data_IF_768120207414
#
_entry.id   IF_768120207414
#
_cell.length_a   1.000
_cell.length_b   1.000
_cell.length_c   1.000
_cell.angle_alpha   90.00
_cell.angle_beta   90.00
_cell.angle_gamma   90.00
#
_symmetry.space_group_name_H-M   'P 1'
#
loop_
_entity.id
_entity.type
_entity.pdbx_description
1 polymer ?
#
# COMPACT_ATOMS: atom_id res chain seq x y z
N UNK A 1 21.65 -8.42 -14.61
CA UNK A 1 20.64 -8.83 -14.67
C UNK A 1 19.15 -7.94 -14.34
N UNK A 2 17.92 -8.14 -15.09
CA UNK A 2 17.03 -7.09 -14.97
C UNK A 2 16.04 -7.55 -14.06
N UNK A 3 15.32 -6.73 -13.28
CA UNK A 3 14.94 -6.56 -11.95
C UNK A 3 12.89 -6.84 -12.14
N UNK A 4 12.95 -7.94 -11.45
CA UNK A 4 11.44 -8.34 -11.77
C UNK A 4 10.81 -8.43 -10.31
N UNK A 5 9.30 -8.06 -11.00
CA UNK A 5 8.65 -8.07 -9.71
C UNK A 5 9.09 -9.43 -8.48
N UNK A 6 8.88 -9.83 -8.72
CA UNK A 6 9.05 -11.24 -7.94
C UNK A 6 10.34 -11.28 -7.68
N UNK A 7 11.74 -11.07 -8.14
CA UNK A 7 12.74 -10.88 -7.31
C UNK A 7 12.80 -9.96 -6.29
N UNK A 8 12.25 -8.27 -6.74
CA UNK A 8 12.41 -7.36 -5.45
C UNK A 8 11.40 -7.67 -4.26
N UNK A 9 10.29 -8.51 -4.66
CA UNK A 9 9.92 -9.45 -3.22
C UNK A 9 10.64 -10.06 -2.15
N UNK A 10 10.83 -10.95 -3.34
CA UNK A 10 12.18 -11.93 -2.95
C UNK A 10 12.79 -11.06 -2.22
N UNK A 11 13.61 -10.05 -2.73
CA UNK A 11 14.72 -9.39 -1.83
C UNK A 11 14.35 -8.54 -0.31
N UNK A 12 13.02 -7.80 -0.80
CA UNK A 12 12.60 -6.50 0.21
C UNK A 12 11.45 -7.54 1.99
N UNK A 13 11.30 -8.48 1.36
CA UNK A 13 10.14 -9.38 2.01
C UNK A 13 10.65 -9.40 3.53
N UNK A 14 11.44 -10.32 3.97
CA UNK A 14 12.18 -10.88 5.00
C UNK A 14 12.00 -9.18 5.99
N UNK A 15 12.95 -8.25 5.42
CA UNK A 15 13.84 -7.13 6.32
C UNK A 15 12.45 -5.99 6.34
N UNK A 16 11.75 -5.72 5.50
CA UNK A 16 10.32 -5.23 5.87
C UNK A 16 9.39 -5.63 6.34
N UNK A 17 9.27 -7.00 6.80
CA UNK A 17 8.46 -7.77 7.96
C UNK A 17 9.17 -7.72 9.35
N UNK A 18 10.04 -7.64 8.99
CA UNK A 18 10.91 -6.83 10.43
C UNK A 18 10.44 -6.01 11.13
N UNK A 19 10.49 -4.64 10.28
CA UNK A 19 9.95 -3.13 10.26
C UNK A 19 8.24 -3.08 10.06
N UNK A 20 7.65 -4.41 10.52
CA UNK A 20 6.34 -4.03 10.66
C UNK A 20 5.74 -4.22 9.81
N UNK A 21 6.04 -4.17 8.18
CA UNK A 21 5.19 -4.53 7.20
C UNK A 21 4.66 -5.43 6.61
N UNK A 22 3.39 -6.07 6.57
CA UNK A 22 3.02 -7.47 6.28
C UNK A 22 3.21 -7.46 4.30
N UNK A 23 3.72 -7.41 3.44
CA UNK A 23 3.22 -8.00 2.31
C UNK A 23 2.35 -8.42 1.79
N UNK A 24 1.69 -7.82 1.06
CA UNK A 24 0.58 -8.44 0.29
C UNK A 24 0.46 -8.44 -1.39
N UNK A 25 0.03 -9.41 -1.66
CA UNK A 25 0.07 -9.66 -3.02
C UNK A 25 -1.41 -8.47 -3.79
N UNK A 26 -0.79 -7.94 -4.90
CA UNK A 26 -1.32 -6.88 -5.69
C UNK A 26 -0.92 -6.89 -7.06
N UNK A 27 -1.88 -7.38 -7.94
CA UNK A 27 -2.22 -7.05 -9.37
C UNK A 27 -2.97 -6.00 -10.17
N UNK A 28 -3.67 -5.18 -8.80
CA UNK A 28 -4.78 -3.44 -9.12
C UNK A 28 -3.96 -2.89 -9.07
N UNK A 29 -3.06 -2.15 -8.05
CA UNK A 29 -2.26 -0.91 -8.00
C UNK A 29 -1.13 -1.02 -9.02
N UNK A 30 -0.50 0.11 -9.02
CA UNK A 30 0.63 -0.02 -10.24
C UNK A 30 1.98 -0.24 -9.71
N UNK A 31 1.76 -0.48 -8.11
CA UNK A 31 3.13 -0.99 -6.70
C UNK A 31 3.41 -2.46 -7.52
N UNK A 32 5.15 -2.57 -7.44
CA UNK A 32 5.71 -3.69 -7.89
C UNK A 32 5.99 -4.26 -6.40
N UNK A 33 5.64 -3.95 -5.41
CA UNK A 33 5.34 -4.40 -3.89
C UNK A 33 4.94 -3.81 -3.45
N UNK A 34 4.15 -4.42 -2.88
CA UNK A 34 2.98 -3.39 -1.64
C UNK A 34 2.89 -4.14 -0.14
N UNK A 35 3.51 -3.30 0.50
CA UNK A 35 3.17 -3.39 1.61
C UNK A 35 2.76 -2.84 3.15
N UNK A 36 1.65 -3.40 3.93
CA UNK A 36 1.38 -2.39 4.54
C UNK A 36 1.25 -2.87 6.30
N UNK A 37 1.01 -1.50 6.75
CA UNK A 37 1.42 -1.49 8.28
C UNK A 37 0.10 -0.93 9.32
N UNK A 38 -0.29 -1.64 9.73
CA UNK A 38 -1.44 -0.70 10.79
C UNK A 38 -0.65 0.01 11.42
N UNK A 39 -0.98 1.28 11.87
CA UNK A 39 -0.75 2.82 12.43
C UNK A 39 -1.87 3.12 13.37
N UNK A 40 -3.53 2.55 13.32
CA UNK A 40 -4.24 2.88 14.31
C UNK A 40 -5.32 1.95 14.10
N UNK A 41 -6.46 1.86 14.79
CA UNK A 41 -7.58 1.59 14.29
C UNK A 41 -8.06 1.55 12.81
N UNK A 42 -7.99 2.95 12.41
CA UNK A 42 -8.62 3.67 11.30
C UNK A 42 -7.78 4.02 10.10
N UNK A 43 -6.23 3.82 10.44
CA UNK A 43 -5.24 4.32 9.23
C UNK A 43 -4.35 3.16 9.34
N UNK A 44 -3.83 2.54 7.73
CA UNK A 44 -3.09 2.12 7.48
C UNK A 44 -1.56 2.86 6.81
N UNK A 45 -0.40 2.60 6.74
CA UNK A 45 1.01 2.85 6.05
C UNK A 45 0.79 1.45 5.16
N UNK A 46 0.98 2.47 4.38
CA UNK A 46 1.38 1.53 2.95
C UNK A 46 2.87 2.46 2.69
N UNK A 47 3.58 0.93 1.53
CA UNK A 47 5.03 1.28 1.44
C UNK A 47 5.09 0.29 0.05
N UNK A 48 4.78 1.38 -1.35
CA UNK A 48 4.60 0.42 -2.31
C UNK A 48 5.64 0.55 -3.24
N UNK A 49 6.53 0.00 -3.64
CA UNK A 49 7.86 -0.46 -4.29
C UNK A 49 7.87 0.08 -5.84
N UNK A 50 8.43 0.64 -6.08
CA UNK A 50 8.15 1.24 -8.02
C UNK A 50 9.79 0.87 -8.13
N UNK A 51 9.49 -0.16 -9.40
CA UNK A 51 10.82 -0.84 -10.24
C UNK A 51 11.15 0.64 -10.92
N UNK A 52 12.46 0.91 -11.57
CA UNK A 52 12.99 2.57 -12.88
C UNK A 52 11.91 1.68 -13.88
N UNK A 53 11.77 2.38 -14.75
CA UNK A 53 11.31 2.19 -16.37
C UNK A 53 12.58 2.42 -17.36
N UNK A 54 13.90 3.54 -16.49
CA UNK A 54 15.20 3.62 -17.34
C UNK A 54 15.85 2.77 -17.06
N UNK A 55 15.71 2.14 -15.69
CA UNK A 55 17.05 1.01 -15.67
C UNK A 55 16.93 -0.16 -14.94
N UNK A 56 17.85 -1.10 -15.46
CA UNK A 56 17.22 -2.55 -15.44
C UNK A 56 17.23 -2.99 -14.23
N UNK A 57 17.88 -2.32 -12.99
CA UNK A 57 17.93 -2.72 -12.09
C UNK A 57 17.71 -1.93 -10.48
N UNK A 58 17.49 -0.51 -10.55
CA UNK A 58 16.88 -0.19 -9.59
C UNK A 58 15.45 -0.20 -9.44
N UNK A 59 15.19 0.32 -7.68
CA UNK A 59 13.77 0.57 -7.74
C UNK A 59 13.82 2.18 -6.24
N UNK A 60 12.46 1.96 -6.03
CA UNK A 60 12.39 3.14 -4.99
C UNK A 60 11.20 2.88 -4.64
N UNK A 61 10.79 3.44 -3.53
CA UNK A 61 9.44 3.41 -2.70
C UNK A 61 8.56 4.89 -2.27
N UNK A 62 7.26 4.57 -2.15
CA UNK A 62 6.73 5.71 -1.94
C UNK A 62 5.60 5.08 -0.31
N UNK A 63 5.86 5.93 0.45
CA UNK A 63 4.92 6.20 1.53
C UNK A 63 3.30 6.59 1.08
N UNK A 64 2.22 5.35 1.46
CA UNK A 64 1.29 6.23 1.54
C UNK A 64 0.19 5.77 2.86
N UNK A 65 -0.53 7.02 3.04
CA UNK A 65 -1.60 6.85 4.81
C UNK A 65 -2.41 7.38 4.09
N UNK A 66 -3.45 6.06 4.69
CA UNK A 66 -4.86 6.31 4.69
C UNK A 66 -5.86 5.56 5.59
N UNK A 67 -7.17 5.57 4.92
CA UNK A 67 -7.88 4.79 5.91
C UNK A 67 -8.38 3.14 5.06
N UNK A 68 -7.71 3.45 3.71
CA UNK A 68 -8.00 2.22 3.23
C UNK A 68 -6.67 1.97 2.44
N UNK A 69 -6.32 0.22 2.23
CA UNK A 69 -5.41 -0.18 1.28
C UNK A 69 -5.35 0.39 0.11
N UNK A 70 -5.92 0.71 -0.49
CA UNK A 70 -5.98 0.97 -2.03
C UNK A 70 -4.58 2.28 -1.89
N UNK A 71 -3.40 1.47 -2.13
CA UNK A 71 -1.83 2.51 -2.59
C UNK A 71 -2.23 3.52 -3.51
N UNK A 72 -1.74 4.56 -3.24
CA UNK A 72 -1.69 6.07 -3.82
C UNK A 72 -2.97 6.54 -4.85
N UNK A 73 -4.11 6.08 -3.83
CA UNK A 73 -5.45 7.28 -3.84
C UNK A 73 -5.02 8.41 -3.40
N UNK A 74 -4.47 9.45 -4.29
CA UNK A 74 -4.36 10.88 -3.77
C UNK A 74 -5.50 11.57 -4.70
N UNK A 75 -6.80 11.49 -5.25
CA UNK A 75 -7.77 11.45 -6.08
C UNK A 75 -8.83 12.48 -4.52
N UNK A 76 -9.49 13.55 -5.27
CA UNK A 76 -10.54 14.18 -4.80
C UNK A 76 -9.79 15.22 -3.89
N UNK A 77 -10.17 15.00 -2.22
CA UNK A 77 -9.83 15.30 -1.15
C UNK A 77 -9.16 14.91 0.16
N UNK A 78 -8.24 14.31 -0.76
CA UNK A 78 -6.92 13.51 0.01
C UNK A 78 -6.12 14.53 -0.03
N UNK A 79 -5.15 14.37 0.82
CA UNK A 79 -3.77 15.56 1.07
C UNK A 79 -2.80 14.93 -0.09
N UNK A 80 -2.10 15.69 -0.51
CA UNK A 80 -1.06 15.14 -1.12
C UNK A 80 0.06 14.60 -0.43
N UNK A 81 0.45 15.36 0.80
CA UNK A 81 1.21 14.62 1.72
C UNK A 81 1.20 13.40 2.35
N UNK A 82 -0.02 13.08 2.20
CA UNK A 82 -0.66 11.54 2.62
C UNK A 82 0.15 10.39 1.62
N UNK A 83 1.26 10.77 0.10
CA UNK A 83 1.52 9.87 -0.55
C UNK A 83 3.15 10.67 -1.34
N UNK A 84 4.29 10.23 -0.45
CA UNK A 84 5.56 10.84 -0.71
C UNK A 84 6.34 9.96 -0.90
N UNK A 85 7.58 9.94 -1.64
CA UNK A 85 8.67 9.05 -2.26
C UNK A 85 9.60 9.03 -0.98
N UNK A 86 9.84 8.54 -0.55
CA UNK A 86 10.90 8.10 0.84
C UNK A 86 12.40 9.24 0.55
N UNK A 87 12.70 9.29 -0.42
CA UNK A 87 13.57 10.37 -0.96
C UNK A 87 13.39 11.72 -0.27
N UNK A 88 12.19 12.12 -0.14
CA UNK A 88 11.86 13.50 0.33
C UNK A 88 12.46 13.72 1.62
N UNK A 89 12.63 12.28 2.14
CA UNK A 89 12.25 12.56 3.65
C UNK A 89 14.16 12.32 4.49
N UNK A 90 14.77 12.01 3.44
CA UNK A 90 16.20 12.19 3.80
C UNK A 90 17.32 13.37 3.82
N UNK A 91 17.62 13.56 4.95
CA UNK A 91 18.86 14.91 4.77
C UNK A 91 19.62 14.45 3.54
N UNK A 92 20.46 15.95 3.63
CA UNK A 92 21.57 15.78 2.32
C UNK A 92 22.69 14.76 3.02
N UNK A 93 22.88 14.80 4.33
CA UNK A 93 24.08 13.75 4.83
C UNK A 93 23.52 11.87 4.45
N UNK A 94 22.08 11.97 4.91
CA UNK A 94 21.59 10.67 4.84
C UNK A 94 21.80 10.01 3.39
N UNK A 95 21.88 11.40 2.24
CA UNK A 95 21.67 10.73 1.05
C UNK A 95 22.58 10.59 0.43
N UNK A 96 24.18 11.21 1.13
CA UNK A 96 24.88 11.02 0.92
C UNK A 96 25.77 9.51 1.17
N UNK A 97 25.42 9.19 2.36
CA UNK A 97 25.60 7.88 2.84
C UNK A 97 24.55 6.36 2.32
N UNK A 98 23.67 6.93 2.11
CA UNK A 98 22.69 5.72 1.93
C UNK A 98 22.09 5.23 0.16
N UNK A 99 22.40 6.64 -0.49
CA UNK A 99 22.69 6.51 -2.17
C UNK A 99 23.67 6.78 -2.98
N UNK A 100 23.72 6.36 -4.47
CA UNK A 100 24.84 6.52 -5.14
C UNK A 100 25.26 7.95 -5.05
N UNK A 101 26.55 8.38 -5.91
CA UNK A 101 26.57 10.00 -6.14
C UNK A 101 25.73 10.23 -7.19
N UNK A 102 24.97 10.06 -7.61
CA UNK A 102 23.83 10.16 -8.68
C UNK A 102 22.55 10.97 -8.07
N UNK A 103 22.22 10.27 -7.12
CA UNK A 103 20.91 10.40 -6.51
C UNK A 103 20.97 11.06 -5.00
N UNK A 104 22.19 11.25 -4.52
CA UNK A 104 23.03 11.68 -3.66
C UNK A 104 23.02 13.52 -3.18
N UNK A 105 23.05 13.83 -4.96
CA UNK A 105 23.35 15.22 -4.90
C UNK A 105 22.34 16.27 -4.53
N UNK A 106 22.10 17.17 -4.20
CA UNK A 106 21.53 18.61 -3.81
C UNK A 106 20.80 18.87 -4.86
N UNK A 107 19.98 18.75 -5.07
CA UNK A 107 18.39 18.84 -5.64
C UNK A 107 17.88 17.80 -6.25
N UNK A 108 18.14 16.74 -6.26
CA UNK A 108 17.44 15.66 -6.86
C UNK A 108 16.81 14.87 -5.51
N UNK A 109 15.43 14.89 -5.72
CA UNK A 109 14.31 14.52 -4.86
C UNK A 109 14.47 12.86 -4.57
N UNK A 110 14.21 12.76 -6.09
CA UNK A 110 14.20 10.81 -6.14
C UNK A 110 15.32 10.46 -5.11
N UNK A 111 15.30 8.78 -4.79
CA UNK A 111 15.97 8.33 -3.99
C UNK A 111 15.72 6.75 -4.97
N UNK A 112 16.86 6.61 -5.43
CA UNK A 112 16.82 5.47 -5.79
C UNK A 112 17.91 3.79 -5.80
N UNK A 113 17.81 2.70 -5.23
CA UNK A 113 18.90 1.80 -4.77
C UNK A 113 18.87 0.66 -5.98
N UNK A 114 19.99 0.15 -6.19
CA UNK A 114 20.43 -0.93 -6.80
C UNK A 114 19.72 -2.46 -6.05
N UNK A 115 19.06 -3.31 -6.62
CA UNK A 115 18.73 -4.34 -6.26
C UNK A 115 19.64 -5.81 -6.38
N UNK A 116 20.37 -5.27 -7.45
CA UNK A 116 21.78 -6.13 -7.62
C UNK A 116 23.28 -5.64 -6.66
N UNK A 117 22.81 -4.80 -5.45
CA UNK A 117 23.91 -4.60 -4.47
C UNK A 117 23.75 -4.83 -3.14
N UNK A 118 23.93 -5.14 -2.77
CA UNK A 118 23.47 -5.76 -1.11
C UNK A 118 23.88 -4.82 0.07
N UNK A 119 24.44 -4.05 -0.22
CA UNK A 119 25.07 -2.79 0.89
C UNK A 119 23.46 -1.89 0.28
N UNK A 120 23.39 -0.97 -1.13
CA UNK A 120 22.23 -0.54 -1.75
C UNK A 120 20.79 -1.19 -1.23
N UNK A 121 20.51 -2.44 -0.77
CA UNK A 121 19.54 -3.16 -0.26
C UNK A 121 19.31 -2.57 1.17
N UNK A 122 20.73 -2.16 1.67
CA UNK A 122 20.62 -2.20 3.55
C UNK A 122 20.22 -1.17 3.79
N UNK A 123 20.71 -0.07 2.63
CA UNK A 123 20.69 1.40 2.71
C UNK A 123 19.34 1.63 2.72
N UNK A 124 18.63 1.16 1.74
CA UNK A 124 16.81 1.16 1.40
C UNK A 124 15.99 0.61 2.73
N UNK A 125 16.74 -0.39 3.38
CA UNK A 125 16.34 -0.58 4.97
C UNK A 125 16.41 0.63 5.78
N UNK A 126 17.52 0.73 5.90
CA UNK A 126 17.73 1.66 6.48
C UNK A 126 16.97 2.94 6.78
N UNK A 127 16.89 3.66 5.58
CA UNK A 127 16.08 4.65 4.78
C UNK A 127 14.28 4.63 5.15
N UNK A 128 14.33 3.61 5.03
CA UNK A 128 13.06 3.42 5.35
C UNK A 128 12.44 3.60 7.27
N UNK A 129 13.43 2.72 7.51
CA UNK A 129 13.20 2.92 9.16
C UNK A 129 13.36 4.21 9.80
N UNK A 130 13.97 5.46 9.03
CA UNK A 130 14.94 6.13 9.54
C UNK A 130 13.38 7.48 8.82
N UNK A 131 12.83 7.07 7.53
CA UNK A 131 12.03 8.05 7.26
C UNK A 131 10.21 7.90 7.02
N UNK A 132 10.35 6.67 8.30
CA UNK A 132 9.12 6.23 8.22
C UNK A 132 8.69 6.70 9.43
N UNK A 133 9.09 7.46 10.33
CA UNK A 133 8.51 8.86 11.75
C UNK A 133 8.56 9.91 10.71
N UNK A 134 9.48 10.16 10.41
CA UNK A 134 9.15 11.80 9.41
C UNK A 134 8.14 11.67 8.71
N UNK A 135 7.58 10.87 7.96
CA UNK A 135 6.41 11.11 6.96
C UNK A 135 5.15 11.06 8.20
N UNK A 136 5.56 10.00 9.58
CA UNK A 136 4.23 10.32 10.03
C UNK A 136 4.03 11.64 10.80
N UNK A 137 5.68 12.21 11.18
CA UNK A 137 5.46 13.30 12.08
C UNK A 137 5.10 14.32 10.98
N UNK A 138 4.45 14.77 9.91
CA UNK A 138 4.17 15.44 8.87
C UNK A 138 2.77 16.10 9.68
N UNK A 139 2.97 17.99 10.16
CA UNK A 139 1.79 18.06 10.28
C UNK A 139 0.81 18.44 9.30
N UNK A 140 -0.41 17.92 10.17
CA UNK A 140 -1.82 17.88 10.31
C UNK A 140 -1.84 16.42 9.40
N UNK A 141 -1.39 15.65 8.51
CA UNK A 141 -1.51 14.69 7.91
C UNK A 141 -2.70 14.07 8.47
N UNK A 142 -2.47 13.35 9.40
CA UNK A 142 -3.73 12.11 10.21
C UNK A 142 -4.85 13.10 10.08
N UNK A 143 -5.23 14.34 10.83
CA UNK A 143 -6.36 14.91 10.58
C UNK A 143 -6.76 14.70 9.26
N UNK A 144 -6.01 15.76 8.07
CA UNK A 144 -6.50 15.79 6.50
C UNK A 144 -6.84 14.37 5.93
N UNK A 145 -6.21 13.13 6.54
CA UNK A 145 -6.43 12.28 5.70
C UNK A 145 -7.73 12.03 6.43
N UNK A 146 -7.81 11.39 8.18
CA UNK A 146 -9.13 11.27 8.86
C UNK A 146 -10.58 12.23 8.35
N UNK A 147 -10.71 12.92 7.81
CA UNK A 147 -11.35 14.73 6.97
C UNK A 147 -12.07 14.02 6.03
N UNK A 148 -10.83 13.18 5.30
CA UNK A 148 -11.54 13.07 3.64
C UNK A 148 -12.57 12.11 3.54
N UNK A 149 -13.50 12.59 2.86
CA UNK A 149 -14.89 12.39 2.63
C UNK A 149 -15.03 11.25 1.54
N UNK A 150 -14.03 10.97 0.44
CA UNK A 150 -13.65 9.86 -0.55
C UNK A 150 -13.34 8.92 0.45
N UNK A 151 -12.39 9.13 0.44
CA UNK A 151 -11.65 7.58 1.25
C UNK A 151 -12.66 7.30 2.75
N UNK A 152 -13.16 8.23 3.01
CA UNK A 152 -14.13 7.34 3.92
C UNK A 152 -15.16 6.90 3.53
N UNK A 153 -15.85 7.08 2.30
CA UNK A 153 -16.92 6.90 1.58
C UNK A 153 -16.07 4.98 1.21
N UNK A 154 -14.89 4.82 0.94
CA UNK A 154 -14.26 3.90 0.39
C UNK A 154 -13.91 2.90 1.79
N UNK A 155 -13.43 2.97 2.79
CA UNK A 155 -13.50 2.68 4.01
C UNK A 155 -14.65 2.06 4.65
N UNK A 156 -15.59 2.87 4.45
CA UNK A 156 -17.27 2.21 4.61
C UNK A 156 -18.02 0.87 3.76
N UNK A 157 -17.30 1.39 2.62
CA UNK A 157 -17.55 -0.40 1.75
C UNK A 157 -16.95 -1.09 2.28
N UNK A 158 -15.34 -0.82 1.92
CA UNK A 158 -14.74 -1.92 2.97
C UNK A 158 -15.25 -2.77 4.24
N UNK A 159 -15.43 -1.99 4.91
CA UNK A 159 -15.80 -2.32 6.25
C UNK A 159 -17.12 -3.23 6.06
N UNK A 160 -17.83 -2.91 5.20
CA UNK A 160 -19.48 -3.50 4.61
C UNK A 160 -19.17 -5.10 3.91
N UNK A 161 -18.12 -4.94 3.21
CA UNK A 161 -17.61 -6.16 2.39
C UNK A 161 -17.16 -6.70 3.76
N UNK A 162 -16.18 -6.66 4.70
CA UNK A 162 -15.71 -7.76 5.58
C UNK A 162 -16.82 -8.35 6.34
N UNK A 163 -17.70 -7.18 7.05
CA UNK A 163 -18.70 -7.34 7.75
C UNK A 163 -19.82 -8.38 6.86
N UNK A 164 -19.83 -8.43 5.71
CA UNK A 164 -20.69 -9.47 4.87
C UNK A 164 -19.98 -10.87 5.03
N UNK A 165 -19.00 -11.14 4.32
CA UNK A 165 -18.16 -12.24 4.44
C UNK A 165 -17.81 -13.00 5.94
N UNK A 166 -18.14 -12.37 6.70
CA UNK A 166 -17.75 -12.97 8.53
C UNK A 166 -19.16 -13.11 8.70
N UNK A 167 -20.45 -12.28 8.16
CA UNK A 167 -21.88 -13.16 8.48
C UNK A 167 -22.44 -14.29 7.48
N UNK A 168 -21.74 -14.41 6.44
CA UNK A 168 -22.42 -15.03 5.43
C UNK A 168 -23.07 -14.58 4.35
N UNK A 169 -23.04 -13.55 4.57
CA UNK A 169 -25.15 -12.83 3.64
C UNK A 169 -25.02 -12.38 2.66
N UNK A 170 -23.76 -13.43 2.01
CA UNK A 170 -23.36 -13.02 0.33
C UNK A 170 -23.92 -14.26 -1.05
N UNK A 171 -24.34 -14.97 -0.47
CA UNK A 171 -24.68 -16.41 -0.75
C UNK A 171 -26.12 -16.68 -2.04
N UNK A 172 -27.48 -15.63 -1.65
CA UNK A 172 -28.30 -15.83 -2.45
C UNK A 172 -28.70 -15.02 -3.54
N UNK A 173 -27.54 -14.24 -4.48
CA UNK A 173 -27.68 -13.33 -5.30
C UNK A 173 -26.90 -13.45 -6.40
N UNK A 174 -27.55 -12.73 -7.81
CA UNK A 174 -27.27 -12.79 -9.16
C UNK A 174 -25.88 -11.93 -9.03
N UNK A 175 -24.96 -12.28 -9.29
CA UNK A 175 -23.63 -11.74 -9.65
C UNK A 175 -22.94 -11.47 -11.00
N UNK A 176 -22.86 -10.72 -11.59
CA UNK A 176 -22.14 -10.41 -12.72
C UNK A 176 -20.77 -9.55 -13.05
N UNK A 177 -20.49 -9.01 -11.91
CA UNK A 177 -18.94 -8.55 -12.04
C UNK A 177 -17.89 -9.13 -11.13
N UNK A 178 -18.24 -10.42 -10.98
CA UNK A 178 -17.12 -11.44 -10.12
C UNK A 178 -15.97 -12.28 -10.97
N UNK A 179 -14.60 -11.73 -10.73
CA UNK A 179 -13.91 -13.11 -11.78
C UNK A 179 -14.13 -14.39 -11.46
N UNK A 180 -13.94 -15.42 -12.46
CA UNK A 180 -14.23 -16.55 -12.94
C UNK A 180 -12.97 -17.25 -12.23
N UNK A 181 -12.08 -16.93 -11.11
CA UNK A 181 -11.32 -17.67 -10.34
C UNK A 181 -10.59 -16.51 -9.39
N UNK A 182 -10.36 -16.75 -7.84
CA UNK A 182 -9.58 -15.88 -7.47
C UNK A 182 -8.52 -14.89 -7.87
N UNK A 183 -8.49 -13.99 -7.87
CA UNK A 183 -7.06 -13.29 -7.75
C UNK A 183 -6.15 -12.62 -6.89
N UNK A 184 -5.54 -12.79 -7.14
CA UNK A 184 -4.25 -12.41 -5.53
C UNK A 184 -4.54 -12.98 -4.09
N UNK A 185 -4.50 -14.03 -4.81
CA UNK A 185 -5.03 -15.13 -3.30
C UNK A 185 -6.41 -14.77 -2.78
N UNK A 186 -7.15 -13.38 -3.06
CA UNK A 186 -8.61 -13.19 -2.60
C UNK A 186 -9.68 -14.33 -3.08
N UNK A 187 -9.87 -14.85 -2.14
CA UNK A 187 -11.61 -15.80 -2.03
C UNK A 187 -12.30 -15.22 -3.05
N UNK A 188 -13.20 -15.98 -3.30
CA UNK A 188 -14.14 -15.77 -4.33
C UNK A 188 -15.45 -14.84 -3.57
N UNK A 189 -15.79 -15.25 -2.45
CA UNK A 189 -16.86 -14.50 -1.53
C UNK A 189 -16.19 -13.26 -1.15
N UNK A 190 -15.16 -12.50 -1.21
CA UNK A 190 -15.18 -11.10 -1.10
C UNK A 190 -15.25 -10.50 -2.51
N UNK A 191 -15.34 -11.04 -3.23
CA UNK A 191 -15.90 -10.36 -4.93
C UNK A 191 -17.56 -10.49 -4.59
N UNK A 192 -18.28 -11.44 -4.24
CA UNK A 192 -19.81 -11.38 -4.08
C UNK A 192 -20.16 -10.47 -3.24
N UNK A 193 -19.39 -10.33 -1.89
CA UNK A 193 -19.70 -9.49 -0.84
C UNK A 193 -19.67 -8.15 -1.58
N UNK A 194 -18.34 -7.68 -2.27
CA UNK A 194 -18.29 -6.63 -2.63
C UNK A 194 -19.24 -6.30 -4.06
N UNK A 195 -19.76 -6.92 -4.84
CA UNK A 195 -20.65 -6.57 -5.68
C UNK A 195 -22.03 -6.33 -5.07
N UNK A 196 -22.53 -6.82 -4.02
CA UNK A 196 -23.20 -6.83 -3.44
C UNK A 196 -23.53 -5.31 -2.59
N UNK A 197 -22.17 -5.22 -1.52
CA UNK A 197 -22.63 -4.03 -1.04
C UNK A 197 -22.71 -2.69 -2.07
N UNK A 198 -21.53 -2.89 -3.50
CA UNK A 198 -21.46 -1.77 -4.28
C UNK A 198 -23.36 -1.35 -4.55
N UNK A 199 -23.73 -2.38 -5.15
CA UNK A 199 -25.42 -2.43 -5.62
C UNK A 199 -26.03 -1.87 -3.86
N UNK A 200 -26.06 -1.87 -2.81
CA UNK A 200 -26.74 -1.35 -1.47
C UNK A 200 -26.56 0.20 -1.46
N UNK A 201 -24.99 0.01 -1.80
CA UNK A 201 -24.47 1.96 -1.64
C UNK A 201 -25.18 2.63 -2.88
N UNK A 202 -25.65 1.51 -4.08
CA UNK A 202 -25.35 2.55 -4.92
C UNK A 202 -24.79 3.55 -5.58
N UNK A 203 -23.56 2.71 -5.48
CA UNK A 203 -22.38 2.74 -6.16
C UNK A 203 -21.83 2.70 -7.29
N UNK A 204 -21.07 2.83 -8.10
CA UNK A 204 -20.29 2.91 -9.44
C UNK A 204 -20.14 1.24 -9.63
N UNK A 205 -20.72 0.41 -10.29
CA UNK A 205 -20.78 -1.33 -10.39
C UNK A 205 -20.55 -1.58 -11.22
N UNK A 206 -19.29 -2.43 -11.74
CA UNK A 206 -18.31 -2.30 -12.50
C UNK A 206 -17.55 -3.27 -11.90
N UNK A 207 -16.37 -4.82 -12.79
CA UNK A 207 -15.64 -5.23 -12.34
C UNK A 207 -14.41 -4.63 -11.94
N UNK A 208 -14.30 -3.54 -12.31
CA UNK A 208 -13.00 -2.90 -11.81
C UNK A 208 -13.17 -2.27 -10.49
N UNK A 209 -14.53 -1.65 -9.74
CA UNK A 209 -14.86 -1.41 -8.81
C UNK A 209 -15.14 -2.66 -7.61
N UNK A 210 -15.31 -3.82 -8.18
CA UNK A 210 -15.58 -5.00 -7.59
C UNK A 210 -14.58 -5.36 -7.59
N UNK A 211 -13.34 -5.87 -8.01
CA UNK A 211 -11.93 -6.04 -7.73
C UNK A 211 -11.36 -5.34 -6.67
N UNK A 212 -11.37 -4.18 -7.11
CA UNK A 212 -10.90 -2.75 -6.20
C UNK A 212 -11.52 -2.72 -4.75
N UNK A 213 -12.94 -2.70 -4.38
CA UNK A 213 -13.39 -2.59 -3.02
C UNK A 213 -12.77 -4.48 -2.12
N UNK A 214 -13.07 -5.37 -3.24
CA UNK A 214 -12.55 -6.72 -2.68
C UNK A 214 -11.24 -7.10 -1.91
N UNK A 215 -10.91 -6.17 -2.86
CA UNK A 215 -9.01 -6.53 -2.66
C UNK A 215 -8.99 -5.49 -1.51
N UNK A 216 -9.44 -4.41 -1.24
CA UNK A 216 -9.14 -3.28 -0.37
C UNK A 216 -9.40 -4.23 1.02
N UNK A 217 -10.66 -4.32 1.13
CA UNK A 217 -11.54 -5.02 2.48
C UNK A 217 -10.60 -6.37 2.78
N UNK A 218 -10.22 -7.09 1.73
CA UNK A 218 -9.33 -8.56 1.93
C UNK A 218 -8.24 -8.45 2.81
N UNK A 219 -7.57 -7.37 2.42
CA UNK A 219 -6.22 -7.20 2.94
C UNK A 219 -6.16 -6.40 4.29
N UNK A 220 -7.36 -5.50 4.36
CA UNK A 220 -7.76 -4.86 5.46
C UNK A 220 -8.03 -5.63 7.04
N UNK A 221 -8.71 -6.89 6.68
CA UNK A 221 -8.85 -8.02 7.15
C UNK A 221 -7.63 -8.66 7.34
N UNK A 222 -6.51 -8.94 6.62
CA UNK A 222 -5.72 -9.37 6.85
C UNK A 222 -4.61 -8.73 8.04
N UNK A 223 -3.87 -7.37 7.33
CA UNK A 223 -3.69 -6.56 8.19
C UNK A 223 -3.91 -6.39 9.60
N UNK A 224 -5.65 -6.32 9.83
CA UNK A 224 -5.69 -6.09 11.31
C UNK A 224 -5.95 -7.55 11.98
N UNK A 225 -6.30 -8.87 11.22
CA UNK A 225 -5.83 -9.65 12.57
C UNK A 225 -4.85 -10.69 12.41
N UNK A 226 -3.49 -9.84 12.44
CA UNK A 226 -2.07 -10.14 12.72
C UNK A 226 -2.38 -8.96 14.04
N UNK A 227 -2.21 -9.77 14.70
CA UNK A 227 -2.16 -9.03 16.37
C UNK A 227 -0.83 -8.38 15.89
N UNK A 228 -0.31 -6.91 16.27
CA UNK A 228 0.82 -6.31 16.25
C UNK A 228 1.28 -6.58 17.88
N UNK A 229 2.33 -7.11 17.63
CA UNK A 229 3.40 -6.75 18.96
C UNK A 229 3.66 -5.72 19.44
N UNK A 230 2.72 -4.85 19.86
CA UNK A 230 3.09 -3.93 20.84
C UNK A 230 4.06 -2.56 20.31
N UNK A 231 3.48 -1.48 19.17
CA UNK A 231 3.98 -0.66 19.58
C UNK A 231 4.00 0.58 20.74
N UNK A 232 5.08 1.13 21.23
CA UNK A 232 4.90 1.81 22.66
C UNK A 232 4.65 3.28 22.18
#
# INVERSE_FOLDING_TARGET
MKLTKQKLIALSKKDLSSLGYQYVTDSITAAQGLYIKKVDDSLFLSLGLTISRHFDNIFTASYYLSKTTTWAAVWGDMPNESYVRIGHFLTQEEREKLLDEQHSKIGIRDAWWDANDTNSLKYFFEAVSITESRFLSQPNLFDSVKNSVEIRNMDELAKGVISMVNSNSYEDALYKFIPLKPVDNIPIEWFKAAELMIKDRRAILNENTVKRVAADAYRQSIVTNVTSPNCP
#
